data_IF_174064288559
#
_entry.id   IF_174064288559
#
_cell.length_a   1.000
_cell.length_b   1.000
_cell.length_c   1.000
_cell.angle_alpha   90.00
_cell.angle_beta   90.00
_cell.angle_gamma   90.00
#
_symmetry.space_group_name_H-M   'P 1'
#
loop_
_entity.id
_entity.type
_entity.pdbx_description
1 polymer ?
#
# COMPACT_ATOMS: atom_id res chain seq x y z
N UNK A 1 15.14 7.58 -7.10
CA UNK A 1 16.26 8.20 -6.81
C UNK A 1 16.13 7.69 -5.03
N UNK A 2 17.06 7.34 -4.33
CA UNK A 2 17.35 7.28 -2.80
C UNK A 2 17.43 9.44 -2.52
N UNK A 3 16.43 9.36 -1.81
CA UNK A 3 16.29 10.79 -1.30
C UNK A 3 17.10 10.59 0.23
N UNK A 4 18.18 11.46 0.18
CA UNK A 4 19.12 11.35 1.22
C UNK A 4 18.28 12.52 2.28
N UNK A 5 17.66 13.59 1.94
CA UNK A 5 17.09 14.90 2.62
C UNK A 5 15.96 14.20 3.39
N UNK A 6 15.02 12.88 2.83
CA UNK A 6 14.00 12.50 3.46
C UNK A 6 13.96 11.99 4.55
N UNK A 7 13.69 12.67 5.76
CA UNK A 7 14.15 12.11 7.12
C UNK A 7 13.55 10.19 7.00
N UNK A 8 12.28 10.24 6.20
CA UNK A 8 11.14 9.12 6.15
C UNK A 8 12.35 7.73 5.00
N UNK A 9 13.75 8.30 4.65
CA UNK A 9 14.33 7.82 3.34
C UNK A 9 15.68 6.92 4.61
N UNK A 10 15.37 5.77 5.29
CA UNK A 10 16.50 5.26 6.01
C UNK A 10 17.48 4.36 5.11
N UNK A 11 17.98 4.67 4.36
CA UNK A 11 18.98 4.03 3.29
C UNK A 11 20.65 3.34 4.13
N UNK A 12 21.11 2.69 3.35
CA UNK A 12 22.49 1.68 3.84
C UNK A 12 22.44 1.57 1.90
N UNK A 13 24.73 1.69 1.89
CA UNK A 13 24.92 1.13 1.37
C UNK A 13 25.98 -0.26 1.64
N UNK A 14 25.82 -1.54 1.29
CA UNK A 14 26.82 -2.57 1.17
C UNK A 14 27.46 -3.50 0.46
N UNK A 15 27.95 -3.99 0.05
CA UNK A 15 28.68 -4.89 -0.79
C UNK A 15 27.68 -5.97 -0.70
N UNK A 16 27.63 -6.60 -1.91
CA UNK A 16 26.94 -8.02 -1.86
C UNK A 16 27.44 -9.13 -3.37
N UNK A 17 28.02 -10.09 -2.94
CA UNK A 17 28.13 -10.94 -3.59
C UNK A 17 27.85 -11.54 -4.78
N UNK A 18 27.63 -10.84 -6.44
CA UNK A 18 27.31 -11.55 -6.94
C UNK A 18 27.51 -13.22 -7.64
N UNK A 19 26.08 -13.79 -7.45
CA UNK A 19 26.27 -15.41 -7.78
C UNK A 19 26.18 -15.10 -9.70
N UNK A 20 26.54 -16.43 -10.27
CA UNK A 20 26.73 -16.69 -11.43
C UNK A 20 24.60 -16.97 -12.10
N UNK A 21 24.09 -16.94 -11.22
CA UNK A 21 22.50 -17.13 -11.53
C UNK A 21 22.21 -16.05 -11.27
N UNK A 22 22.55 -15.03 -10.79
CA UNK A 22 22.03 -13.36 -10.35
C UNK A 22 22.05 -12.49 -11.87
N UNK A 23 23.22 -12.98 -13.18
CA UNK A 23 23.11 -12.64 -14.12
C UNK A 23 21.86 -12.75 -15.44
N UNK A 24 22.34 -11.41 -16.24
CA UNK A 24 20.91 -11.33 -17.17
C UNK A 24 21.22 -12.89 -17.42
N UNK A 25 22.31 -13.20 -18.49
CA UNK A 25 22.38 -13.70 -18.82
C UNK A 25 23.82 -15.33 -18.18
N UNK A 26 22.75 -16.47 -17.73
CA UNK A 26 23.25 -17.20 -16.27
C UNK A 26 24.52 -18.04 -17.70
N UNK A 27 25.19 -18.52 -17.24
CA UNK A 27 26.06 -19.46 -18.24
C UNK A 27 25.48 -20.44 -17.48
N UNK A 28 24.82 -21.70 -18.76
CA UNK A 28 23.79 -22.50 -18.75
C UNK A 28 24.99 -23.81 -18.38
N UNK A 29 26.51 -23.99 -18.49
CA UNK A 29 27.45 -24.87 -18.12
C UNK A 29 27.82 -25.04 -17.00
N UNK A 30 27.30 -23.96 -16.15
CA UNK A 30 27.93 -23.70 -14.48
C UNK A 30 26.90 -24.32 -13.74
N UNK A 31 26.56 -25.33 -13.32
CA UNK A 31 26.04 -26.15 -12.30
C UNK A 31 25.68 -25.40 -10.99
N UNK A 32 27.18 -24.95 -10.97
CA UNK A 32 27.38 -24.79 -8.75
C UNK A 32 27.64 -23.13 -9.56
N UNK A 33 26.75 -22.77 -8.12
CA UNK A 33 26.67 -21.01 -7.61
C UNK A 33 27.77 -20.68 -7.06
N UNK A 34 28.90 -19.97 -8.02
CA UNK A 34 29.96 -18.97 -8.45
C UNK A 34 29.85 -18.01 -7.81
N UNK A 35 30.85 -16.98 -7.29
CA UNK A 35 30.80 -15.77 -7.04
C UNK A 35 31.72 -15.18 -8.37
N UNK A 36 30.82 -14.71 -8.94
CA UNK A 36 31.52 -14.03 -10.14
C UNK A 36 32.05 -12.43 -10.20
N UNK A 37 31.99 -12.12 -9.11
CA UNK A 37 31.99 -10.63 -8.27
C UNK A 37 31.55 -9.78 -6.83
N UNK A 38 31.75 -8.93 -6.66
CA UNK A 38 31.07 -8.39 -5.97
C UNK A 38 30.41 -6.71 -6.37
N UNK A 39 29.22 -6.36 -5.69
CA UNK A 39 28.67 -5.39 -6.36
C UNK A 39 28.13 -4.45 -5.05
N UNK A 40 28.48 -2.70 -5.42
CA UNK A 40 27.84 -2.05 -4.40
C UNK A 40 26.27 -2.00 -4.66
N UNK A 41 25.16 -2.38 -3.35
CA UNK A 41 23.85 -1.58 -3.53
C UNK A 41 24.05 -1.06 -2.50
N UNK A 42 22.62 -0.09 -2.53
CA UNK A 42 21.99 0.74 -2.13
C UNK A 42 20.54 -0.04 -1.65
N UNK A 43 20.07 -0.15 -0.34
CA UNK A 43 19.14 -0.71 0.30
C UNK A 43 18.40 0.47 0.79
N UNK A 44 17.29 0.47 0.96
CA UNK A 44 16.09 1.38 1.20
C UNK A 44 15.08 0.45 2.47
N UNK A 45 15.10 1.48 4.03
CA UNK A 45 14.11 0.29 4.72
C UNK A 45 13.07 0.47 4.62
N UNK A 46 12.25 -1.03 4.38
CA UNK A 46 11.05 -0.72 3.80
C UNK A 46 10.08 -0.81 5.48
N UNK A 47 9.36 0.28 5.67
CA UNK A 47 8.18 0.55 6.83
C UNK A 47 7.29 -0.81 6.85
N UNK A 48 7.22 -1.46 5.66
CA UNK A 48 5.73 -1.89 5.13
C UNK A 48 5.37 -2.89 6.46
N UNK A 49 6.69 -4.05 6.76
CA UNK A 49 6.02 -5.10 7.83
C UNK A 49 5.97 -4.15 9.08
N UNK A 50 6.71 -3.20 9.79
CA UNK A 50 6.75 -2.41 11.17
C UNK A 50 4.77 -2.17 11.10
N UNK A 51 4.70 -1.07 10.12
CA UNK A 51 3.52 -0.46 9.97
C UNK A 51 2.34 -1.58 10.05
N UNK A 52 2.42 -2.74 9.10
CA UNK A 52 1.47 -3.78 9.50
C UNK A 52 1.32 -4.49 10.57
N UNK A 53 2.27 -4.84 11.11
CA UNK A 53 2.36 -5.11 12.83
C UNK A 53 1.59 -4.36 13.83
N UNK A 54 2.05 -3.30 13.72
CA UNK A 54 1.25 -2.00 14.25
C UNK A 54 -0.41 -2.15 14.23
N UNK A 55 -0.97 -2.31 12.69
CA UNK A 55 -2.21 -2.36 12.47
C UNK A 55 -2.33 -4.16 13.29
N UNK A 56 -1.92 -4.77 13.13
CA UNK A 56 -2.23 -5.86 13.72
C UNK A 56 -2.65 -5.84 15.32
N UNK A 57 -1.51 -4.97 16.18
CA UNK A 57 -1.99 -4.84 17.09
C UNK A 57 -3.37 -4.08 18.09
N UNK A 58 -2.94 -2.76 17.23
CA UNK A 58 -4.05 -1.97 17.31
C UNK A 58 -5.36 -2.15 16.73
N UNK A 59 -5.50 -2.92 15.60
CA UNK A 59 -6.52 -3.60 15.28
C UNK A 59 -7.23 -5.31 14.95
N UNK A 60 -7.71 -5.26 15.69
CA UNK A 60 -8.12 -7.22 15.43
C UNK A 60 -8.34 -7.38 14.65
N UNK A 61 -7.91 -7.10 13.48
CA UNK A 61 -7.82 -7.67 11.61
C UNK A 61 -7.25 -9.13 11.42
N UNK A 62 -7.81 -9.67 10.29
CA UNK A 62 -7.13 -10.99 10.08
C UNK A 62 -5.66 -10.75 9.45
N UNK A 63 -5.25 -11.15 9.70
CA UNK A 63 -3.74 -11.53 8.52
C UNK A 63 -4.30 -10.92 7.07
N UNK A 64 -4.92 -11.66 6.37
CA UNK A 64 -5.76 -11.32 5.18
C UNK A 64 -6.27 -9.90 4.74
N UNK A 65 -7.33 -9.30 5.66
CA UNK A 65 -7.67 -8.08 5.80
C UNK A 65 -6.51 -7.25 5.89
N UNK A 66 -5.16 -7.36 6.88
CA UNK A 66 -4.45 -6.20 6.58
C UNK A 66 -3.62 -6.58 5.15
N UNK A 67 -2.91 -7.41 4.92
CA UNK A 67 -2.54 -7.44 3.31
C UNK A 67 -3.60 -7.00 2.40
N UNK A 68 -4.65 -6.45 2.67
CA UNK A 68 -5.46 -6.04 1.32
C UNK A 68 -6.11 -5.02 1.35
N UNK A 69 -5.58 -3.75 2.54
CA UNK A 69 -6.08 -2.79 2.69
C UNK A 69 -5.38 -1.80 1.92
N UNK A 70 -6.64 -0.64 1.24
CA UNK A 70 -6.61 -0.64 0.18
C UNK A 70 -5.71 1.40 0.57
N UNK A 71 -4.80 1.75 0.37
CA UNK A 71 -4.03 2.91 0.16
C UNK A 71 -5.17 4.25 -0.33
N UNK A 72 -5.92 3.64 -0.34
CA UNK A 72 -7.07 5.27 -1.02
C UNK A 72 -6.19 6.11 -2.26
N UNK A 73 -5.32 5.63 -3.35
CA UNK A 73 -4.54 6.58 -3.76
C UNK A 73 -5.73 6.25 -5.48
N UNK A 74 -6.83 5.81 -5.25
CA UNK A 74 -7.67 5.97 -6.17
C UNK A 74 -9.31 6.67 -5.91
N UNK A 75 -9.33 7.59 -4.33
CA UNK A 75 -10.02 7.49 -3.93
C UNK A 75 -10.47 9.23 -4.14
N UNK A 76 -11.59 9.50 -4.27
CA UNK A 76 -12.14 11.53 -4.79
C UNK A 76 -11.12 12.14 -4.00
N UNK A 77 -10.92 12.12 -2.39
CA UNK A 77 -9.94 12.78 -1.74
C UNK A 77 -9.00 11.88 -0.92
N UNK A 78 -7.78 12.87 -0.54
CA UNK A 78 -6.69 12.11 -0.25
C UNK A 78 -6.61 12.97 1.02
N UNK A 79 -6.27 11.84 2.42
CA UNK A 79 -5.99 12.77 4.00
C UNK A 79 -4.75 12.75 3.95
N UNK A 80 -3.95 14.18 4.36
CA UNK A 80 -2.41 14.18 4.59
C UNK A 80 -2.18 14.89 5.65
N UNK A 81 -1.16 14.58 6.15
CA UNK A 81 -0.59 14.98 7.32
C UNK A 81 -0.35 16.78 7.49
N UNK A 82 -0.95 17.26 8.67
CA UNK A 82 -0.87 19.04 8.18
C UNK A 82 0.91 19.10 9.41
N UNK A 83 1.48 19.65 8.19
CA UNK A 83 2.78 19.48 8.97
C UNK A 83 3.17 20.51 10.44
N UNK A 84 2.00 21.18 10.96
CA UNK A 84 1.90 22.08 11.92
C UNK A 84 1.45 21.05 13.50
N UNK A 85 0.82 20.38 12.84
CA UNK A 85 0.05 19.25 13.69
C UNK A 85 0.86 17.74 13.92
N UNK A 86 1.66 17.23 12.95
CA UNK A 86 2.34 16.50 13.28
C UNK A 86 3.98 16.74 13.67
N UNK A 87 4.26 18.35 13.71
CA UNK A 87 5.02 18.70 14.61
C UNK A 87 4.73 18.72 16.14
N UNK A 88 3.99 19.17 16.37
CA UNK A 88 3.28 19.19 18.03
C UNK A 88 2.74 17.82 18.26
N UNK A 89 2.17 16.80 17.22
CA UNK A 89 2.05 15.82 17.97
C UNK A 89 3.18 14.66 18.29
N UNK A 90 4.33 14.87 17.51
CA UNK A 90 5.74 14.51 17.74
C UNK A 90 6.10 14.97 19.07
N UNK A 91 5.90 16.00 19.84
CA UNK A 91 6.80 16.42 20.55
C UNK A 91 5.75 16.78 21.74
N UNK A 92 4.78 15.63 21.47
CA UNK A 92 3.67 15.35 22.97
C UNK A 92 3.03 16.78 23.39
N UNK A 93 3.36 17.77 22.57
CA UNK A 93 2.29 19.10 22.77
C UNK A 93 1.02 18.78 22.05
N UNK A 94 -0.24 19.26 23.10
CA UNK A 94 -1.49 19.61 22.71
C UNK A 94 -1.76 20.29 21.21
N UNK A 95 -2.81 19.67 20.33
CA UNK A 95 -3.16 20.16 19.57
C UNK A 95 -3.86 21.39 19.42
N UNK A 96 -4.78 21.82 20.61
CA UNK A 96 -5.06 22.19 20.21
C UNK A 96 -6.54 22.57 19.40
N UNK A 97 -6.54 23.68 18.44
CA UNK A 97 -7.14 23.41 17.16
C UNK A 97 -6.63 23.81 15.87
N UNK A 98 -5.36 22.89 15.58
CA UNK A 98 -4.60 22.68 15.03
C UNK A 98 -4.73 21.13 15.10
N UNK A 99 -5.59 20.79 13.79
CA UNK A 99 -6.10 19.52 13.06
C UNK A 99 -4.20 18.73 12.79
N UNK A 100 -4.95 17.36 12.98
CA UNK A 100 -3.38 16.44 13.03
C UNK A 100 -3.29 16.01 11.25
N UNK A 101 -4.67 16.05 10.94
CA UNK A 101 -5.09 15.82 9.54
C UNK A 101 -5.81 16.32 8.38
N UNK A 102 -5.63 16.86 7.01
CA UNK A 102 -6.55 17.22 6.77
C UNK A 102 -6.73 16.79 5.31
N UNK A 103 -8.01 16.49 4.56
CA UNK A 103 -8.41 16.38 3.24
C UNK A 103 -8.19 17.68 1.92
N UNK A 104 -7.46 16.79 1.05
CA UNK A 104 -7.32 17.37 -0.35
C UNK A 104 -8.25 16.72 -0.97
N UNK A 105 -8.22 17.05 -2.38
CA UNK A 105 -8.72 16.61 -3.68
C UNK A 105 -7.19 15.63 -3.95
N UNK A 106 -7.68 14.76 -4.03
CA UNK A 106 -7.02 13.50 -4.89
C UNK A 106 -5.96 13.66 -6.42
N UNK A 107 -4.69 14.09 -6.42
CA UNK A 107 -3.88 14.51 -8.04
C UNK A 107 -3.89 13.18 -8.72
N UNK A 108 -3.78 11.92 -8.04
CA UNK A 108 -3.40 10.93 -8.48
C UNK A 108 -4.77 10.04 -9.30
N UNK A 109 -6.43 10.23 -8.79
CA UNK A 109 -6.79 9.57 -9.16
C UNK A 109 -7.04 9.25 -10.81
N UNK A 110 -7.34 10.30 -11.32
CA UNK A 110 -7.48 10.29 -13.07
C UNK A 110 -6.40 9.87 -13.39
N UNK A 111 -5.49 9.67 -13.59
CA UNK A 111 -4.15 9.26 -13.73
C UNK A 111 -4.17 7.59 -13.78
N UNK A 112 -4.62 7.28 -12.45
CA UNK A 112 -4.73 5.31 -12.06
C UNK A 112 -5.76 5.02 -12.78
N UNK A 113 -6.60 5.53 -13.15
CA UNK A 113 -8.01 5.06 -13.45
C UNK A 113 -8.13 5.37 -14.92
N UNK A 114 -7.31 6.06 -15.40
CA UNK A 114 -7.47 6.14 -17.24
C UNK A 114 -7.58 5.35 -18.41
N UNK A 115 -6.70 4.04 -17.35
CA UNK A 115 -6.59 2.70 -18.10
C UNK A 115 -7.07 1.67 -18.09
N UNK A 116 -8.24 1.48 -16.82
CA UNK A 116 -9.14 0.72 -16.10
C UNK A 116 -10.02 0.50 -17.20
N UNK A 117 -10.38 -0.88 -17.38
CA UNK A 117 -11.33 -1.70 -18.15
C UNK A 117 -12.72 -1.29 -17.07
N UNK A 118 -12.93 -0.48 -16.29
CA UNK A 118 -14.00 -0.79 -15.46
C UNK A 118 -14.52 0.78 -15.65
N UNK A 119 -16.03 0.61 -15.71
CA UNK A 119 -16.96 2.00 -16.01
C UNK A 119 -16.63 3.15 -14.98
N UNK A 120 -16.13 4.26 -15.37
CA UNK A 120 -16.07 5.58 -14.43
C UNK A 120 -17.13 5.25 -13.19
N UNK A 121 -18.52 4.76 -13.41
CA UNK A 121 -19.59 5.16 -12.44
C UNK A 121 -19.63 3.80 -11.12
N UNK A 122 -18.64 2.86 -11.39
CA UNK A 122 -18.51 1.97 -10.97
C UNK A 122 -17.31 2.16 -9.81
N UNK A 123 -16.72 2.91 -9.74
CA UNK A 123 -15.29 3.44 -8.99
C UNK A 123 -15.83 3.84 -7.79
N UNK A 124 -15.76 3.61 -6.62
CA UNK A 124 -16.43 3.97 -5.53
C UNK A 124 -15.41 6.09 -5.15
N UNK A 125 -16.08 6.45 -4.73
CA UNK A 125 -15.28 7.57 -4.15
C UNK A 125 -14.32 7.84 -2.84
N UNK A 126 -14.61 6.79 -2.40
CA UNK A 126 -13.58 6.46 -1.33
C UNK A 126 -14.13 4.97 -0.83
N UNK A 127 -12.48 4.00 -0.94
CA UNK A 127 -12.41 2.95 -1.38
C UNK A 127 -11.18 2.49 0.05
N UNK A 128 -9.71 3.69 0.52
CA UNK A 128 -9.06 3.48 0.79
C UNK A 128 -9.58 3.22 2.88
N UNK A 129 -8.43 2.94 3.00
CA UNK A 129 -8.73 2.45 4.74
C UNK A 129 -8.98 4.15 5.04
N UNK A 130 -8.61 5.00 4.80
CA UNK A 130 -8.81 6.37 5.55
C UNK A 130 -10.39 6.75 5.13
N UNK A 131 -11.09 6.32 6.19
CA UNK A 131 -12.35 6.91 6.29
C UNK A 131 -12.92 7.99 6.65
N UNK A 132 -13.17 9.08 5.85
CA UNK A 132 -13.66 10.17 6.29
C UNK A 132 -14.72 10.60 6.64
N UNK A 133 -15.18 10.65 7.85
CA UNK A 133 -16.36 11.62 8.20
C UNK A 133 -16.58 12.87 8.44
N UNK A 134 -17.69 13.02 8.62
CA UNK A 134 -18.10 14.67 8.89
C UNK A 134 -19.07 14.08 9.45
N UNK A 135 -19.02 15.18 10.82
CA UNK A 135 -20.51 15.76 11.63
C UNK A 135 -20.09 17.23 11.43
N UNK A 136 -21.26 17.35 12.43
CA UNK A 136 -21.77 18.82 12.60
C UNK A 136 -20.58 20.11 13.10
N UNK A 137 -19.63 19.09 14.09
CA UNK A 137 -18.79 19.69 14.62
C UNK A 137 -17.80 19.18 14.77
N UNK A 138 -17.35 18.23 13.48
CA UNK A 138 -15.56 17.61 13.19
C UNK A 138 -15.57 16.94 12.52
N UNK A 139 -14.64 17.14 11.55
CA UNK A 139 -13.81 16.73 10.29
C UNK A 139 -12.82 15.20 10.88
N UNK A 140 -13.13 13.80 10.62
CA UNK A 140 -12.80 12.99 11.63
C UNK A 140 -12.39 11.86 10.41
N UNK A 141 -11.54 10.99 11.25
CA UNK A 141 -11.04 9.54 10.55
C UNK A 141 -11.27 8.95 11.11
N UNK A 142 -11.49 7.45 10.93
CA UNK A 142 -12.12 6.58 10.84
C UNK A 142 -11.28 5.41 9.81
N UNK A 143 -11.19 3.93 10.19
CA UNK A 143 -11.14 2.84 9.32
C UNK A 143 -12.10 2.46 8.32
N UNK A 144 -11.97 1.89 7.32
CA UNK A 144 -12.54 1.36 6.18
C UNK A 144 -11.96 0.40 5.74
N UNK A 145 -12.24 -0.84 6.34
CA UNK A 145 -11.82 -2.53 6.17
C UNK A 145 -12.65 -2.80 5.20
N UNK A 146 -11.89 -2.78 3.69
CA UNK A 146 -12.27 -3.48 2.14
C UNK A 146 -12.69 -4.87 2.31
N UNK A 147 -12.78 -5.88 3.50
CA UNK A 147 -13.27 -7.15 3.34
C UNK A 147 -13.54 -7.35 4.28
N UNK A 148 -14.58 -8.47 4.66
CA UNK A 148 -15.17 -8.88 5.31
C UNK A 148 -15.01 -10.07 5.05
N UNK A 149 -13.96 -11.20 4.29
CA UNK A 149 -14.02 -12.45 4.13
C UNK A 149 -15.01 -13.04 3.68
N UNK A 150 -15.43 -14.09 4.46
CA UNK A 150 -16.54 -14.91 3.88
C UNK A 150 -18.05 -14.32 3.73
N UNK A 151 -18.51 -13.21 4.85
CA UNK A 151 -19.18 -12.67 5.07
C UNK A 151 -19.32 -11.18 4.21
N UNK A 152 -18.63 -11.71 2.84
CA UNK A 152 -18.85 -10.86 1.42
C UNK A 152 -18.27 -11.68 0.23
N UNK A 153 -19.00 -12.45 0.05
CA UNK A 153 -18.55 -13.73 -0.72
C UNK A 153 -19.92 -13.67 -1.71
N UNK A 154 -21.04 -13.46 -1.28
CA UNK A 154 -22.24 -13.31 -1.89
C UNK A 154 -22.40 -11.65 -2.50
N UNK A 155 -21.13 -10.68 -1.74
CA UNK A 155 -22.30 -8.98 -1.92
C UNK A 155 -20.63 -8.96 -3.70
N UNK A 156 -21.51 -7.89 -4.06
CA UNK A 156 -20.93 -7.10 -4.84
C UNK A 156 -20.09 -6.67 -4.06
N UNK A 157 -18.61 -5.89 -4.93
CA UNK A 157 -17.57 -4.82 -4.67
C UNK A 157 -18.09 -3.23 -3.41
N UNK A 158 -19.62 -2.64 -3.53
CA UNK A 158 -19.76 -1.86 -3.39
C UNK A 158 -20.43 -1.96 -1.59
N UNK A 159 -20.71 -3.27 -1.54
CA UNK A 159 -21.11 -3.44 -0.32
C UNK A 159 -20.40 -4.22 0.34
N UNK A 160 -19.37 -4.50 -0.35
CA UNK A 160 -17.71 -5.25 0.92
C UNK A 160 -17.21 -4.41 2.02
N UNK A 161 -16.98 -5.37 3.16
CA UNK A 161 -16.15 -4.78 3.59
C UNK A 161 -17.10 -3.73 4.64
N UNK A 162 -16.24 -2.99 5.84
CA UNK A 162 -17.00 -2.49 6.92
C UNK A 162 -15.95 -1.27 7.72
N UNK A 163 -16.89 -0.24 8.78
CA UNK A 163 -16.26 1.08 8.94
C UNK A 163 -15.86 0.69 10.50
N UNK A 164 -15.00 1.10 10.74
CA UNK A 164 -14.56 1.59 12.46
C UNK A 164 -14.43 2.73 12.56
N UNK A 165 -15.38 3.88 13.27
CA UNK A 165 -15.71 4.88 13.34
C UNK A 165 -14.84 5.13 14.72
N UNK A 166 -13.50 5.01 14.72
CA UNK A 166 -12.47 5.63 15.66
C UNK A 166 -11.23 5.88 15.37
N UNK A 167 -11.04 6.98 15.66
CA UNK A 167 -9.63 7.76 15.07
C UNK A 167 -8.76 7.72 15.88
N UNK A 168 -7.71 6.93 15.76
CA UNK A 168 -6.37 6.42 16.44
C UNK A 168 -5.29 7.98 16.03
N UNK A 169 -4.94 8.72 16.22
CA UNK A 169 -3.96 9.49 15.69
C UNK A 169 -2.60 8.49 15.39
N UNK A 170 -2.25 8.13 16.17
CA UNK A 170 -0.85 7.52 16.33
C UNK A 170 -0.70 6.33 15.22
N UNK A 171 -1.75 5.46 15.06
CA UNK A 171 -1.85 4.57 13.66
C UNK A 171 -2.47 5.55 12.73
N UNK A 172 -3.05 6.11 12.29
CA UNK A 172 -3.49 7.24 11.02
C UNK A 172 -2.61 7.37 10.45
N UNK A 173 -1.19 8.18 11.28
CA UNK A 173 -0.17 8.59 10.84
C UNK A 173 0.50 7.63 10.50
N UNK A 174 0.72 6.83 11.20
CA UNK A 174 1.31 5.27 10.18
C UNK A 174 1.46 5.66 9.21
N UNK A 175 -0.07 5.06 9.32
CA UNK A 175 -0.26 4.95 7.74
C UNK A 175 -0.38 6.04 6.56
N UNK A 176 -1.03 7.39 6.80
CA UNK A 176 -0.42 8.39 5.70
C UNK A 176 0.69 8.43 5.35
N UNK A 177 1.53 8.17 6.75
CA UNK A 177 3.42 7.92 6.03
C UNK A 177 3.65 7.11 5.39
N UNK A 178 3.31 5.64 5.68
CA UNK A 178 3.39 4.91 4.84
C UNK A 178 3.00 4.58 3.22
N UNK A 179 1.72 5.23 3.31
CA UNK A 179 1.16 5.77 2.17
C UNK A 179 1.75 6.77 1.29
N UNK A 180 2.44 7.62 1.27
CA UNK A 180 3.36 8.70 1.19
C UNK A 180 5.00 8.00 0.70
N UNK A 181 5.50 7.02 1.60
CA UNK A 181 6.47 6.61 1.28
C UNK A 181 6.56 5.09 -0.30
N UNK A 182 5.54 4.71 -0.02
CA UNK A 182 4.88 3.88 -0.85
C UNK A 182 5.00 4.39 -2.27
N UNK A 183 3.57 5.55 -2.50
CA UNK A 183 4.45 6.35 -3.25
C UNK A 183 5.13 7.30 -3.90
N UNK A 184 6.02 7.31 -3.19
CA UNK A 184 7.49 7.94 -3.47
C UNK A 184 8.40 6.70 -3.84
N UNK A 185 8.35 5.70 -3.24
CA UNK A 185 9.82 4.97 -3.82
C UNK A 185 9.08 3.29 -3.87
N UNK A 186 7.66 2.82 -3.82
CA UNK A 186 7.33 2.04 -4.61
C UNK A 186 6.11 2.86 -5.19
N UNK A 187 6.03 3.04 -6.44
CA UNK A 187 4.41 3.77 -7.21
C UNK A 187 4.09 2.68 -8.17
N UNK A 188 2.52 2.87 -7.62
CA UNK A 188 1.82 1.65 -8.42
C UNK A 188 1.56 2.71 -9.70
N UNK A 189 1.58 1.77 -11.15
CA UNK A 189 1.08 2.31 -12.64
C UNK A 189 -0.01 1.53 -12.86
N UNK A 190 -0.69 0.63 -12.35
CA UNK A 190 -1.84 0.52 -12.33
C UNK A 190 -2.77 0.00 -11.11
N UNK A 191 -4.01 -0.32 -10.57
CA UNK A 191 -4.23 -0.18 -9.78
C UNK A 191 -4.91 -2.00 -9.42
N UNK A 192 -4.90 -2.93 -9.34
CA UNK A 192 -5.27 -4.25 -9.17
C UNK A 192 -6.13 -4.42 -8.45
N UNK A 193 -7.29 -4.97 -9.77
CA UNK A 193 -8.81 -4.98 -10.02
C UNK A 193 -9.08 -6.14 -9.06
N UNK A 194 -10.43 -6.02 -8.02
CA UNK A 194 -10.49 -6.76 -7.13
C UNK A 194 -11.13 -8.05 -6.94
N UNK A 195 -11.21 -8.25 -8.40
CA UNK A 195 -11.63 -10.02 -8.77
C UNK A 195 -10.29 -10.95 -9.29
N UNK A 196 -9.12 -10.35 -9.64
CA UNK A 196 -8.14 -10.75 -9.63
C UNK A 196 -7.76 -11.39 -8.26
N UNK A 197 -7.78 -11.23 -7.55
CA UNK A 197 -7.75 -11.44 -6.22
C UNK A 197 -8.41 -12.01 -5.32
N UNK A 198 -10.08 -12.59 -5.62
CA UNK A 198 -11.03 -13.41 -5.52
C UNK A 198 -10.86 -14.45 -6.36
N UNK A 199 -10.35 -14.32 -7.59
CA UNK A 199 -9.50 -15.96 -8.03
C UNK A 199 -8.51 -16.73 -7.67
N UNK A 200 -7.42 -15.53 -7.37
CA UNK A 200 -5.99 -16.30 -6.93
C UNK A 200 -6.43 -17.45 -5.53
N UNK A 201 -7.43 -16.63 -4.62
CA UNK A 201 -7.71 -17.41 -3.19
C UNK A 201 -8.64 -18.34 -2.93
N UNK A 202 -9.63 -17.96 -4.47
CA UNK A 202 -11.44 -19.12 -4.14
C UNK A 202 -10.93 -20.11 -5.32
N UNK A 203 -10.12 -20.20 -5.85
CA UNK A 203 -9.82 -21.22 -7.12
C UNK A 203 -11.06 -21.18 -8.25
N UNK A 204 -11.55 -19.69 -8.18
CA UNK A 204 -12.98 -20.04 -9.18
C UNK A 204 -12.36 -19.37 -10.41
N UNK A 205 -13.42 -20.17 -11.07
CA UNK A 205 -13.10 -20.05 -12.81
C UNK A 205 -13.64 -19.14 -13.33
N UNK A 206 -13.08 -18.31 -14.71
CA UNK A 206 -13.96 -16.32 -14.91
C UNK A 206 -15.19 -16.89 -15.42
N UNK A 207 -15.54 -15.99 -14.80
CA UNK A 207 -16.69 -15.04 -15.96
C UNK A 207 -16.25 -13.89 -16.39
N UNK A 208 -16.45 -13.84 -18.17
CA UNK A 208 -16.29 -12.35 -18.36
C UNK A 208 -17.02 -11.18 -17.72
N UNK A 209 -17.84 -11.83 -17.42
CA UNK A 209 -19.26 -10.76 -17.41
C UNK A 209 -18.91 -9.64 -15.86
N UNK A 210 -17.83 -9.81 -14.93
CA UNK A 210 -17.33 -9.43 -13.50
C UNK A 210 -16.42 -8.50 -13.50
N UNK A 211 -15.67 -7.86 -14.82
CA UNK A 211 -14.34 -7.24 -14.90
C UNK A 211 -15.33 -5.42 -15.04
N UNK A 212 -16.45 -5.35 -15.73
CA UNK A 212 -17.25 -3.87 -15.29
C UNK A 212 -17.43 -3.91 -14.27
N UNK A 213 -17.39 -4.92 -12.71
CA UNK A 213 -17.78 -4.50 -11.33
C UNK A 213 -16.86 -4.66 -10.81
N UNK A 214 -15.82 -4.53 -11.19
CA UNK A 214 -14.48 -4.95 -10.09
C UNK A 214 -14.06 -3.59 -9.41
N UNK A 215 -13.60 -3.49 -8.14
CA UNK A 215 -13.48 -2.43 -7.44
C UNK A 215 -11.52 -1.94 -7.91
N UNK A 216 -11.18 -1.09 -7.77
CA UNK A 216 -9.82 -0.58 -8.16
C UNK A 216 -9.16 -0.77 -7.34
N UNK A 217 -8.21 -1.54 -6.66
CA UNK A 217 -7.44 -1.77 -5.19
C UNK A 217 -6.05 -1.39 -5.36
N UNK A 218 -5.19 -0.47 -4.50
CA UNK A 218 -4.47 -0.33 -4.70
C UNK A 218 -3.66 -0.53 -3.35
N UNK A 219 -2.74 -1.27 -3.13
CA UNK A 219 -2.65 -2.25 -2.15
C UNK A 219 -1.40 -1.33 -0.91
N UNK A 220 -2.34 -0.94 0.58
CA UNK A 220 -1.60 -0.41 0.96
C UNK A 220 0.44 -0.72 1.47
N UNK A 221 0.16 -1.95 1.71
CA UNK A 221 1.17 -2.76 2.20
C UNK A 221 1.92 -3.60 0.98
N UNK A 222 1.74 -3.24 -0.21
CA UNK A 222 2.81 -3.78 -1.38
C UNK A 222 4.15 -3.64 -1.02
N UNK A 223 5.03 -4.63 -1.18
CA UNK A 223 5.86 -5.03 -1.57
C UNK A 223 6.61 -4.68 -2.80
N UNK A 224 7.91 -3.82 -3.30
CA UNK A 224 8.62 -3.43 -4.09
C UNK A 224 8.45 -4.57 -4.91
N UNK A 225 8.43 -4.22 -6.06
CA UNK A 225 8.48 -5.51 -7.40
C UNK A 225 10.38 -5.45 -7.21
N UNK A 226 10.44 -7.02 -7.89
CA UNK A 226 12.06 -7.45 -8.15
C UNK A 226 11.29 -6.91 -9.11
N UNK A 227 12.58 -6.96 -9.91
CA UNK A 227 13.11 -6.56 -11.68
C UNK A 227 12.17 -7.23 -12.17
N UNK A 228 11.24 -6.94 -13.12
CA UNK A 228 10.58 -7.49 -13.90
C UNK A 228 9.41 -8.25 -13.77
N UNK A 229 9.48 -8.28 -12.24
CA UNK A 229 7.83 -8.57 -11.58
C UNK A 229 6.89 -7.83 -11.89
N UNK A 230 5.30 -7.85 -11.34
CA UNK A 230 4.64 -6.74 -11.12
C UNK A 230 4.57 -6.99 -9.77
N UNK A 231 4.51 -6.14 -8.94
CA UNK A 231 4.48 -6.20 -7.21
C UNK A 231 3.28 -7.24 -7.15
N UNK A 232 4.13 -8.11 -5.78
CA UNK A 232 3.58 -8.94 -5.78
C UNK A 232 2.41 -8.73 -4.28
N UNK A 233 1.38 -9.20 -4.33
CA UNK A 233 0.00 -8.98 -3.06
C UNK A 233 0.73 -10.14 -2.15
N UNK A 234 1.60 -10.68 -2.15
CA UNK A 234 1.71 -11.83 -1.14
C UNK A 234 3.07 -11.11 -0.45
N UNK A 235 2.74 -10.10 0.49
CA UNK A 235 3.95 -10.14 1.57
C UNK A 235 4.31 -11.15 2.03
N UNK A 236 5.31 -12.33 1.82
CA UNK A 236 6.02 -12.95 3.07
C UNK A 236 6.35 -12.16 3.69
N UNK A 237 5.71 -12.17 5.15
CA UNK A 237 6.77 -11.68 6.33
C UNK A 237 8.14 -11.54 6.75
N UNK A 238 8.99 -11.91 5.42
CA UNK A 238 10.06 -13.02 5.64
C UNK A 238 11.35 -12.33 4.77
N UNK A 239 11.66 -11.60 4.18
CA UNK A 239 12.59 -10.97 3.44
C UNK A 239 12.88 -9.06 3.04
N UNK A 240 13.88 -8.30 3.28
CA UNK A 240 14.19 -7.21 3.05
C UNK A 240 13.90 -7.03 1.43
N UNK A 241 13.67 -5.89 1.15
CA UNK A 241 13.10 -5.79 -0.54
C UNK A 241 14.91 -4.90 -0.79
N UNK A 242 15.14 -5.48 -1.25
CA UNK A 242 16.59 -5.19 -1.95
C UNK A 242 16.17 -4.29 -3.25
N UNK A 243 15.67 -2.86 -3.71
CA UNK A 243 15.45 -2.29 -4.49
C UNK A 243 16.99 -1.95 -4.73
N UNK A 244 17.17 -2.98 -6.46
CA UNK A 244 18.48 -2.51 -7.15
C UNK A 244 17.78 -0.80 -8.15
N UNK A 245 18.30 0.16 -7.69
CA UNK A 245 18.06 1.26 -8.48
C UNK A 245 19.29 1.03 -9.48
N UNK A 246 19.61 0.90 -10.35
CA UNK A 246 20.40 1.13 -11.14
C UNK A 246 20.36 2.64 -11.95
#
# INVERSE_FOLDING_TARGET
MIDRTDPDCVSRTREVTVLNYQLEKPDPTKHKLTSVGTRTVHEIWSPVRAVALLVKLELPLRTFQVRVLDSGETDRSRIELNPKGDQLFRQGSPLGTTPLFCWAPNPDREKLLKNLPVQRGCVADQQGVFLRRQDEASDYVGFFINTNKTSDIDKDWQHRGYRIPWQNNALHRWLVKLRNWQQKYNPISQPTLWTELTRKHLGATKSEANLQEAAPTCFLFREAAAQGKPPSTTASFGTYASTEIG
#
